data_IF_102047469259
#
_entry.id   IF_102047469259
#
_cell.length_a   1.000
_cell.length_b   1.000
_cell.length_c   1.000
_cell.angle_alpha   90.00
_cell.angle_beta   90.00
_cell.angle_gamma   90.00
#
_symmetry.space_group_name_H-M   'P 1'
#
loop_
_entity.id
_entity.type
_entity.pdbx_description
1 polymer ?
#
# COMPACT_ATOMS: atom_id res chain seq x y z
N UNK A 1 -15.92 -11.99 -16.22
CA UNK A 1 -16.55 -11.03 -15.66
C UNK A 1 -17.19 -11.66 -14.36
N UNK A 2 -17.27 -10.49 -13.49
CA UNK A 2 -17.78 -11.79 -11.73
C UNK A 2 -18.74 -10.94 -11.14
N UNK A 3 -19.33 -11.77 -10.53
CA UNK A 3 -20.51 -11.20 -9.47
C UNK A 3 -20.54 -11.02 -7.89
N UNK A 4 -21.08 -9.75 -7.38
CA UNK A 4 -20.52 -9.69 -6.19
C UNK A 4 -21.52 -10.28 -5.47
N UNK A 5 -20.99 -10.91 -4.38
CA UNK A 5 -22.00 -11.34 -3.14
C UNK A 5 -22.76 -10.12 -2.84
N UNK A 6 -21.66 -9.13 -2.16
CA UNK A 6 -21.57 -8.02 -1.66
C UNK A 6 -20.69 -6.91 -1.49
N UNK A 7 -21.12 -5.30 -1.53
CA UNK A 7 -19.29 -4.76 -1.25
C UNK A 7 -19.79 -3.85 -0.22
N UNK A 8 -18.60 -2.98 0.47
CA UNK A 8 -19.25 -2.01 1.43
C UNK A 8 -17.99 -1.87 2.12
N UNK A 9 -18.16 -0.76 2.67
CA UNK A 9 -16.46 -0.33 3.71
C UNK A 9 -16.99 -0.15 5.21
N UNK A 10 -16.09 -0.08 6.31
CA UNK A 10 -15.78 0.40 7.54
C UNK A 10 -14.65 1.06 7.96
N UNK A 11 -15.08 1.93 8.86
CA UNK A 11 -13.46 2.20 9.77
C UNK A 11 -13.44 1.46 10.87
N UNK A 12 -12.09 1.78 11.24
CA UNK A 12 -11.50 1.35 12.29
C UNK A 12 -10.38 2.16 12.81
N UNK A 13 -9.80 1.44 14.08
CA UNK A 13 -8.96 2.26 14.87
C UNK A 13 -9.28 3.77 15.61
N UNK A 14 -8.16 4.32 15.37
CA UNK A 14 -8.81 6.18 15.56
C UNK A 14 -7.99 6.02 17.48
N UNK A 15 -8.33 7.58 17.54
CA UNK A 15 -7.80 7.96 18.72
C UNK A 15 -9.05 9.12 19.11
N UNK A 16 -8.90 9.42 20.53
CA UNK A 16 -9.59 11.40 20.86
C UNK A 16 -8.25 12.24 20.89
N UNK A 17 -8.37 12.95 20.35
CA UNK A 17 -7.88 14.21 20.63
C UNK A 17 -8.70 15.54 21.11
N UNK A 18 -8.39 16.00 22.39
CA UNK A 18 -9.05 17.69 22.58
C UNK A 18 -8.61 18.67 22.56
N UNK A 19 -9.38 19.61 22.05
CA UNK A 19 -8.50 20.51 21.79
C UNK A 19 -9.32 21.98 22.58
N UNK A 20 -8.55 23.06 23.13
CA UNK A 20 -8.76 23.61 24.13
C UNK A 20 -7.94 24.71 23.62
N UNK A 21 -8.89 26.01 23.89
CA UNK A 21 -8.07 27.55 23.97
C UNK A 21 -8.08 27.87 22.68
N UNK A 22 -8.41 27.97 22.07
CA UNK A 22 -8.36 27.98 20.25
C UNK A 22 -9.39 29.01 20.53
N UNK A 23 -9.21 30.61 19.53
CA UNK A 23 -10.31 31.37 19.20
C UNK A 23 -10.98 30.75 18.34
N UNK A 24 -12.18 31.72 18.33
CA UNK A 24 -13.21 31.12 17.50
C UNK A 24 -13.40 31.79 15.95
N UNK A 25 -13.80 31.12 15.34
CA UNK A 25 -13.24 32.02 14.05
C UNK A 25 -14.32 31.87 13.05
N UNK A 26 -14.81 32.85 11.70
CA UNK A 26 -15.79 32.98 11.25
C UNK A 26 -15.43 32.12 9.83
N UNK A 27 -16.00 31.24 9.56
CA UNK A 27 -16.23 30.52 8.28
C UNK A 27 -16.81 30.53 7.53
N UNK A 28 -16.65 30.31 6.04
CA UNK A 28 -17.41 30.71 4.18
C UNK A 28 -18.09 29.24 4.28
N UNK A 29 -19.16 28.99 3.96
CA UNK A 29 -18.97 27.65 3.26
C UNK A 29 -19.69 27.97 1.87
N UNK A 30 -20.47 29.30 1.75
CA UNK A 30 -20.34 29.94 0.28
C UNK A 30 -20.35 31.37 0.52
N UNK A 31 -20.07 31.80 -0.72
CA UNK A 31 -19.89 33.26 -0.75
C UNK A 31 -21.00 34.56 -0.18
N UNK A 32 -22.18 33.70 0.38
CA UNK A 32 -23.06 34.46 1.05
C UNK A 32 -23.67 33.45 2.73
N UNK A 33 -23.07 32.76 2.71
CA UNK A 33 -23.20 31.88 4.08
C UNK A 33 -22.25 31.58 4.74
N UNK A 34 -22.01 32.25 5.72
CA UNK A 34 -21.04 32.33 6.85
C UNK A 34 -21.41 31.64 8.09
N UNK A 35 -20.55 31.43 9.24
CA UNK A 35 -20.63 30.42 10.62
C UNK A 35 -19.68 30.97 11.60
N UNK A 36 -19.89 31.15 12.62
CA UNK A 36 -18.69 30.90 13.45
C UNK A 36 -18.65 29.48 14.47
N UNK A 37 -17.33 29.39 13.75
CA UNK A 37 -16.66 27.70 13.97
C UNK A 37 -15.79 27.87 15.35
N UNK A 38 -16.21 26.88 16.72
CA UNK A 38 -15.64 27.20 17.81
C UNK A 38 -14.71 25.85 17.07
N UNK A 39 -13.01 25.89 17.50
CA UNK A 39 -12.16 25.08 17.12
C UNK A 39 -11.87 24.00 18.32
N UNK A 40 -13.08 24.38 19.29
CA UNK A 40 -12.67 23.72 20.69
C UNK A 40 -13.68 22.40 20.66
N UNK A 41 -12.69 21.57 21.28
CA UNK A 41 -13.47 20.00 21.33
C UNK A 41 -13.04 19.14 21.30
N UNK A 42 -13.31 17.79 21.02
CA UNK A 42 -13.13 16.40 20.86
C UNK A 42 -13.17 15.89 19.79
N UNK A 43 -12.13 15.41 18.86
CA UNK A 43 -11.69 14.90 17.58
C UNK A 43 -11.54 13.97 17.46
N UNK A 44 -12.24 13.01 16.71
CA UNK A 44 -11.56 11.53 15.97
C UNK A 44 -10.68 11.44 15.14
N UNK A 45 -9.55 11.10 15.32
CA UNK A 45 -8.36 10.89 14.94
C UNK A 45 -7.67 9.82 14.13
N UNK A 46 -7.02 9.70 13.19
CA UNK A 46 -6.34 8.30 13.16
C UNK A 46 -6.84 7.09 12.73
N UNK A 47 -8.25 7.48 12.71
CA UNK A 47 -9.06 5.88 11.68
C UNK A 47 -8.28 5.74 10.50
N UNK A 48 -8.52 4.68 9.86
CA UNK A 48 -8.23 4.12 8.99
C UNK A 48 -9.56 3.62 8.18
N UNK A 49 -9.79 3.66 7.09
CA UNK A 49 -11.17 3.31 5.82
C UNK A 49 -10.63 2.07 5.34
N UNK A 50 -11.46 0.78 5.17
CA UNK A 50 -11.36 -0.34 4.24
C UNK A 50 -12.59 -0.53 3.52
N UNK A 51 -12.65 -0.82 2.33
CA UNK A 51 -13.48 -1.11 1.80
C UNK A 51 -13.35 -2.96 1.19
N UNK A 52 -14.50 -3.32 0.93
CA UNK A 52 -13.90 -4.69 0.72
C UNK A 52 -15.32 -5.03 -0.59
N UNK A 53 -14.99 -6.43 -1.38
CA UNK A 53 -15.91 -7.05 -1.88
C UNK A 53 -15.62 -8.43 -2.14
N UNK A 54 -16.85 -9.10 -2.35
CA UNK A 54 -16.99 -10.30 -1.73
C UNK A 54 -18.19 -10.96 -3.16
N UNK A 55 -16.67 -11.73 -3.87
CA UNK A 55 -17.52 -12.32 -4.94
C UNK A 55 -18.52 -13.06 -4.52
N UNK A 56 -19.12 -13.52 -5.11
CA UNK A 56 -20.62 -14.46 -5.38
C UNK A 56 -19.68 -16.16 -5.54
N UNK A 57 -18.76 -16.47 -6.47
CA UNK A 57 -18.01 -17.78 -6.29
C UNK A 57 -16.73 -17.31 -5.99
N UNK A 58 -16.77 -17.13 -4.28
CA UNK A 58 -15.69 -17.44 -4.01
C UNK A 58 -14.57 -18.58 -3.76
N UNK A 59 -13.36 -18.61 -3.99
CA UNK A 59 -12.46 -19.82 -4.46
C UNK A 59 -11.66 -20.04 -2.97
N UNK A 60 -11.13 -18.99 -2.25
CA UNK A 60 -10.43 -18.62 -1.18
C UNK A 60 -11.32 -19.33 0.27
N UNK A 61 -10.05 -19.25 1.16
CA UNK A 61 -11.26 -19.21 2.59
C UNK A 61 -10.76 -18.12 3.09
N UNK A 62 -8.90 -17.91 2.66
CA UNK A 62 -8.80 -16.44 3.65
C UNK A 62 -9.48 -15.35 2.10
N UNK A 63 -9.69 -13.94 2.49
CA UNK A 63 -9.48 -12.67 1.94
C UNK A 63 -7.91 -12.39 1.70
N UNK A 64 -7.87 -11.61 0.46
CA UNK A 64 -6.48 -10.58 -0.15
C UNK A 64 -6.86 -9.40 0.86
N UNK A 65 -5.69 -8.83 1.45
CA UNK A 65 -5.79 -7.56 1.86
C UNK A 65 -4.95 -6.76 0.89
N UNK A 66 -5.57 -5.11 0.00
CA UNK A 66 -4.29 -4.80 -0.18
C UNK A 66 -4.01 -3.46 0.20
N UNK A 67 -2.46 -2.92 0.55
CA UNK A 67 -2.21 -2.15 1.38
C UNK A 67 -1.28 -1.10 0.03
N UNK A 68 -1.84 -0.44 0.08
CA UNK A 68 -1.34 0.42 -1.05
C UNK A 68 0.32 1.54 -0.25
N UNK A 69 1.19 2.01 -1.26
CA UNK A 69 2.54 2.43 -0.95
C UNK A 69 2.25 4.29 -0.49
N UNK A 70 3.53 4.98 -0.19
CA UNK A 70 3.58 6.11 0.07
C UNK A 70 3.24 7.26 -1.40
N UNK A 71 2.24 8.14 -0.61
CA UNK A 71 1.82 9.44 -1.71
C UNK A 71 0.71 8.56 -2.23
N UNK A 72 0.27 7.58 -2.06
CA UNK A 72 -1.00 7.06 -2.92
C UNK A 72 -2.18 6.34 -1.82
N UNK A 73 -3.24 5.78 -2.41
CA UNK A 73 -4.56 5.43 -1.66
C UNK A 73 -4.89 3.89 -2.78
N UNK A 74 -5.55 3.08 -1.92
CA UNK A 74 -6.51 2.43 -1.98
C UNK A 74 -7.23 2.45 -4.01
N UNK A 75 -7.34 3.54 -4.40
CA UNK A 75 -7.61 3.88 -5.67
C UNK A 75 -6.18 3.31 -6.47
N UNK A 76 -5.25 3.09 -6.23
CA UNK A 76 -4.17 2.69 -7.27
C UNK A 76 -4.37 0.67 -7.20
N UNK A 77 -5.12 0.03 -6.87
CA UNK A 77 -5.43 -1.29 -6.79
C UNK A 77 -7.11 -1.20 -8.45
N UNK A 78 -7.25 -0.04 -7.91
CA UNK A 78 -9.07 -0.08 -8.66
C UNK A 78 -8.80 -0.24 -10.49
N UNK A 79 -8.29 1.01 -11.04
CA UNK A 79 -7.90 0.76 -11.88
C UNK A 79 -6.22 1.35 -12.39
N UNK A 80 -6.24 0.79 -13.64
CA UNK A 80 -4.64 1.19 -14.22
C UNK A 80 -4.45 2.78 -14.76
N UNK A 81 -3.76 3.23 -15.05
CA UNK A 81 -3.62 4.82 -15.20
C UNK A 81 -4.65 4.71 -17.13
N UNK A 82 -3.93 3.47 -17.52
CA UNK A 82 -4.79 4.04 -19.09
C UNK A 82 -6.37 3.22 -18.97
N UNK A 83 -6.66 2.99 -17.92
CA UNK A 83 -7.88 2.78 -17.82
C UNK A 83 -8.20 1.11 -17.77
N UNK A 84 -7.33 0.36 -17.79
CA UNK A 84 -7.29 -0.89 -17.91
C UNK A 84 -7.65 -1.69 -16.10
N UNK A 85 -8.49 -2.82 -16.43
CA UNK A 85 -8.74 -3.53 -14.95
C UNK A 85 -7.45 -3.22 -14.12
N UNK A 86 -7.70 -3.03 -12.79
CA UNK A 86 -5.99 -3.22 -11.56
C UNK A 86 -6.00 -4.55 -10.50
N UNK A 87 -5.36 -4.51 -10.05
CA UNK A 87 -5.45 -5.47 -9.31
C UNK A 87 -6.71 -5.98 -8.49
N UNK A 88 -7.40 -4.46 -7.66
CA UNK A 88 -8.67 -5.42 -7.16
C UNK A 88 -9.56 -6.23 -8.47
N UNK A 89 -9.65 -5.82 -9.06
CA UNK A 89 -10.47 -6.63 -10.62
C UNK A 89 -10.09 -7.71 -11.01
N UNK A 90 -8.64 -8.24 -11.09
CA UNK A 90 -8.22 -9.25 -11.60
C UNK A 90 -8.11 -10.00 -10.03
N UNK A 91 -8.15 -9.87 -9.13
CA UNK A 91 -8.14 -10.93 -8.14
C UNK A 91 -9.62 -11.20 -7.71
N UNK A 92 -10.89 -10.29 -8.11
CA UNK A 92 -11.98 -10.77 -7.97
C UNK A 92 -12.36 -11.45 -9.07
N UNK A 93 -11.69 -11.50 -10.09
CA UNK A 93 -11.93 -12.74 -11.06
C UNK A 93 -11.43 -13.95 -10.83
N UNK A 94 -10.08 -13.55 -10.17
CA UNK A 94 -9.79 -15.04 -9.52
C UNK A 94 -10.26 -15.65 -8.53
N UNK A 95 -11.63 -14.95 -7.85
CA UNK A 95 -12.73 -15.38 -6.96
C UNK A 95 -11.80 -15.40 -5.27
N UNK A 96 -11.04 -14.41 -5.46
CA UNK A 96 -10.75 -13.95 -3.79
C UNK A 96 -11.65 -12.98 -3.57
N UNK A 97 -11.68 -12.80 -2.21
CA UNK A 97 -12.08 -11.90 -1.57
C UNK A 97 -11.77 -10.73 -1.29
N UNK A 98 -11.60 -9.54 -1.64
CA UNK A 98 -10.63 -7.99 -1.45
C UNK A 98 -11.19 -7.53 -0.82
N UNK A 99 -10.25 -6.89 0.04
CA UNK A 99 -10.33 -5.37 0.82
C UNK A 99 -8.87 -4.95 0.81
N UNK A 100 -9.65 -3.44 0.16
CA UNK A 100 -8.80 -2.42 -0.29
C UNK A 100 -8.68 -1.47 0.93
N UNK A 101 -7.21 -1.29 1.70
CA UNK A 101 -6.99 -0.03 2.45
C UNK A 101 -6.81 1.32 1.79
N UNK A 102 -7.66 2.10 2.36
CA UNK A 102 -6.57 3.67 2.80
C UNK A 102 -6.29 3.61 4.15
N UNK A 103 -4.54 3.95 4.10
CA UNK A 103 -4.15 3.78 5.24
C UNK A 103 -4.30 5.44 6.13
N UNK A 104 -3.95 5.41 7.45
CA UNK A 104 -4.41 6.41 8.24
C UNK A 104 -3.75 7.62 7.05
N UNK A 105 -4.56 8.87 7.34
CA UNK A 105 -4.39 10.17 6.73
C UNK A 105 -4.20 10.09 5.34
N UNK A 106 -4.71 9.01 4.63
CA UNK A 106 -4.75 8.88 3.04
C UNK A 106 -6.57 8.71 2.49
N UNK A 107 -6.65 9.31 1.23
CA UNK A 107 -7.77 9.09 1.06
C UNK A 107 -9.26 9.26 2.02
N UNK A 108 -9.61 8.21 1.92
CA UNK A 108 -11.59 7.61 2.76
C UNK A 108 -10.97 7.43 4.18
N UNK A 109 -9.82 7.76 4.36
CA UNK A 109 -9.72 7.75 6.39
C UNK A 109 -9.42 9.20 6.15
N UNK A 110 -9.49 9.92 5.79
CA UNK A 110 -9.23 11.40 5.79
C UNK A 110 -7.84 11.69 6.52
N UNK A 111 -7.69 13.20 7.18
CA UNK A 111 -6.24 13.57 7.90
C UNK A 111 -6.91 14.67 8.73
N UNK A 112 -5.92 14.57 9.84
CA UNK A 112 -6.14 15.33 11.10
C UNK A 112 -5.74 16.89 10.61
N UNK A 113 -6.73 17.84 10.30
CA UNK A 113 -6.42 19.08 10.11
C UNK A 113 -6.02 19.87 11.48
N UNK A 114 -6.16 19.00 12.57
CA UNK A 114 -6.05 19.89 14.00
C UNK A 114 -4.46 19.96 14.30
N UNK A 115 -4.30 21.33 14.58
CA UNK A 115 -2.96 22.33 14.76
C UNK A 115 -2.11 21.19 15.95
N UNK A 116 -0.80 20.76 16.18
CA UNK A 116 0.04 20.37 16.83
C UNK A 116 -0.24 18.87 16.88
N UNK A 117 -1.49 18.19 16.19
CA UNK A 117 -1.30 16.78 16.72
C UNK A 117 -0.55 16.13 15.83
N UNK A 118 -0.24 16.23 14.72
CA UNK A 118 0.67 15.31 14.07
C UNK A 118 2.11 15.84 13.89
N UNK A 119 3.27 15.70 14.40
CA UNK A 119 4.52 16.34 13.75
C UNK A 119 5.05 16.65 12.58
N UNK A 120 5.24 17.40 12.34
CA UNK A 120 5.83 18.39 10.46
C UNK A 120 4.74 18.42 9.75
N UNK A 121 4.82 19.10 9.02
CA UNK A 121 4.14 19.35 7.50
C UNK A 121 3.95 18.12 6.58
N UNK A 122 2.59 17.83 5.92
CA UNK A 122 2.50 16.45 4.82
C UNK A 122 3.46 16.91 3.52
N UNK A 123 3.88 16.07 3.65
CA UNK A 123 4.67 15.83 2.40
C UNK A 123 4.18 15.66 0.83
N UNK A 124 4.11 16.74 -0.39
CA UNK A 124 3.73 15.95 -1.55
C UNK A 124 4.43 15.65 -2.19
N UNK A 125 4.56 14.59 -3.52
CA UNK A 125 5.27 14.12 -4.11
C UNK A 125 5.24 15.23 -5.40
N UNK A 126 6.85 15.31 -5.75
CA UNK A 126 7.24 15.82 -6.84
C UNK A 126 6.93 15.31 -8.45
N UNK A 127 6.46 15.68 -9.58
CA UNK A 127 6.58 14.62 -10.82
C UNK A 127 8.02 14.14 -11.04
N UNK A 128 9.35 14.98 -10.75
CA UNK A 128 10.14 14.49 -10.94
C UNK A 128 10.64 13.28 -10.19
N UNK A 129 10.55 13.36 -9.33
CA UNK A 129 11.13 12.62 -7.88
C UNK A 129 10.09 11.38 -8.13
N UNK A 130 8.85 11.47 -8.83
CA UNK A 130 7.87 10.24 -9.18
C UNK A 130 8.85 9.02 -9.86
N UNK A 131 9.31 10.03 -11.19
CA UNK A 131 9.89 9.37 -12.09
C UNK A 131 11.16 9.02 -12.20
N UNK A 132 12.23 9.14 -11.04
CA UNK A 132 12.93 7.64 -10.37
C UNK A 132 12.45 6.72 -9.33
N UNK A 133 12.11 7.48 -8.77
CA UNK A 133 11.32 6.29 -7.51
C UNK A 133 10.71 5.08 -8.10
N UNK A 134 9.61 5.63 -9.04
CA UNK A 134 8.91 4.45 -10.03
C UNK A 134 9.78 3.69 -11.23
N UNK A 135 11.38 4.35 -11.34
CA UNK A 135 11.85 3.67 -12.87
C UNK A 135 11.56 3.74 -14.04
N UNK A 136 11.15 4.70 -13.85
CA UNK A 136 10.14 4.83 -15.64
C UNK A 136 11.27 4.82 -16.36
N UNK A 137 12.58 5.69 -15.78
CA UNK A 137 13.83 6.15 -16.49
C UNK A 137 14.69 6.79 -15.35
N UNK A 138 15.86 7.07 -15.94
CA UNK A 138 17.07 7.92 -15.11
C UNK A 138 16.37 9.62 -14.79
N UNK A 139 16.87 9.42 -13.81
CA UNK A 139 16.61 10.97 -12.67
C UNK A 139 16.27 11.65 -13.47
N UNK A 140 16.91 12.14 -14.49
CA UNK A 140 17.19 13.60 -15.20
C UNK A 140 15.50 13.43 -16.53
N UNK A 141 15.27 12.29 -16.83
CA UNK A 141 14.18 11.35 -17.56
C UNK A 141 13.00 12.52 -17.79
N UNK A 142 12.50 13.04 -16.41
CA UNK A 142 11.09 13.35 -16.72
C UNK A 142 11.23 14.41 -17.44
N UNK A 143 12.53 15.30 -17.46
CA UNK A 143 12.30 16.76 -18.30
C UNK A 143 13.15 16.12 -19.56
N UNK A 144 13.72 15.38 -20.33
CA UNK A 144 14.22 14.84 -20.93
C UNK A 144 13.39 14.03 -22.20
N UNK A 145 12.18 13.07 -21.41
CA UNK A 145 11.64 12.44 -22.04
C UNK A 145 11.99 10.89 -22.16
N UNK A 146 13.44 11.06 -21.64
CA UNK A 146 14.36 9.83 -21.50
C UNK A 146 13.69 7.93 -21.09
N UNK A 147 13.63 7.16 -21.25
CA UNK A 147 12.72 6.44 -20.51
C UNK A 147 13.72 5.14 -20.38
N UNK A 148 13.48 4.14 -19.41
CA UNK A 148 14.31 2.93 -19.36
C UNK A 148 13.95 2.11 -20.46
N UNK A 149 14.65 1.40 -21.28
CA UNK A 149 14.53 0.47 -22.57
C UNK A 149 13.66 -0.63 -22.00
N UNK A 150 12.23 -0.76 -22.67
CA UNK A 150 11.70 -2.17 -21.76
C UNK A 150 10.60 -2.27 -20.88
N UNK A 151 10.92 -0.55 -20.42
CA UNK A 151 9.89 -0.44 -19.45
C UNK A 151 8.31 -0.65 -19.74
N UNK A 152 7.55 -1.14 -18.45
CA UNK A 152 6.07 -1.46 -19.24
C UNK A 152 5.35 -0.47 -18.18
N UNK A 153 5.92 0.18 -17.60
CA UNK A 153 4.18 1.53 -17.25
C UNK A 153 3.91 2.55 -18.30
N UNK A 154 2.73 2.74 -18.64
CA UNK A 154 1.93 3.16 -19.42
C UNK A 154 2.44 4.54 -19.92
N UNK A 155 3.28 5.28 -20.13
CA UNK A 155 3.55 6.54 -20.29
C UNK A 155 2.71 7.21 -20.98
N UNK A 156 2.16 7.01 -21.31
CA UNK A 156 0.99 7.99 -22.35
C UNK A 156 -0.24 8.58 -20.83
N UNK A 157 -0.28 7.57 -20.40
CA UNK A 157 -1.08 7.88 -18.91
C UNK A 157 -0.80 8.06 -17.98
N UNK A 158 0.35 8.88 -18.11
CA UNK A 158 1.20 9.53 -16.69
C UNK A 158 0.42 10.46 -16.12
N UNK A 159 -0.16 11.55 -16.53
CA UNK A 159 -1.12 12.67 -16.32
C UNK A 159 -2.19 12.00 -15.07
N UNK A 160 -2.71 11.02 -15.94
CA UNK A 160 -3.32 10.04 -15.22
C UNK A 160 -3.31 9.51 -13.79
N UNK A 161 -2.06 8.82 -13.58
CA UNK A 161 -1.44 8.62 -12.45
C UNK A 161 -0.96 9.88 -11.80
N UNK A 162 -0.42 10.77 -12.46
CA UNK A 162 0.55 11.60 -11.03
C UNK A 162 -1.31 12.29 -10.55
N UNK A 163 -1.89 12.54 -11.37
CA UNK A 163 -3.69 12.56 -10.00
C UNK A 163 -3.85 11.50 -9.14
N UNK A 164 -3.49 10.89 -9.07
CA UNK A 164 -3.44 9.96 -7.84
C UNK A 164 -2.97 10.40 -6.55
N UNK A 165 -1.63 11.22 -6.33
CA UNK A 165 -1.05 11.69 -5.66
C UNK A 165 -1.75 12.33 -4.36
N UNK A 166 -1.06 11.82 -3.64
CA UNK A 166 -1.65 12.28 -2.31
C UNK A 166 -0.57 13.12 -1.13
N UNK A 167 -0.45 13.85 -0.54
CA UNK A 167 0.19 14.33 0.76
C UNK A 167 0.21 12.92 1.67
N UNK A 168 1.30 12.73 2.23
CA UNK A 168 1.60 12.29 3.21
C UNK A 168 2.45 12.58 4.76
N UNK A 169 2.76 12.42 5.81
CA UNK A 169 3.70 12.69 6.94
C UNK A 169 4.62 11.36 6.72
N UNK A 170 5.57 11.86 7.49
CA UNK A 170 6.66 10.66 7.44
C UNK A 170 6.44 10.39 8.86
N UNK A 171 5.75 11.04 9.90
CA UNK A 171 5.65 10.83 11.27
C UNK A 171 5.09 10.23 12.24
N UNK A 172 4.28 9.99 10.75
CA UNK A 172 2.64 9.29 11.71
C UNK A 172 3.17 7.64 11.22
N UNK A 173 4.42 7.00 11.24
CA UNK A 173 4.06 5.76 10.65
C UNK A 173 3.43 4.60 11.99
N UNK A 174 3.51 4.81 13.22
CA UNK A 174 3.20 4.35 14.28
C UNK A 174 1.53 4.45 14.64
N UNK A 175 1.25 6.10 13.93
CA UNK A 175 -0.24 5.38 13.77
C UNK A 175 -1.08 4.54 12.43
N UNK A 176 -0.11 4.83 11.40
CA UNK A 176 -0.73 3.86 10.15
C UNK A 176 -0.68 2.46 10.75
N UNK A 177 0.05 2.26 11.00
CA UNK A 177 0.59 0.73 11.96
C UNK A 177 -0.35 -0.11 12.86
N UNK A 178 -1.21 1.22 13.78
CA UNK A 178 -1.97 0.15 14.54
C UNK A 178 -3.26 0.13 13.88
N UNK A 179 -3.32 1.21 12.71
CA UNK A 179 -4.74 1.24 11.82
C UNK A 179 -4.68 0.13 11.12
N UNK A 180 -3.76 -0.35 10.32
CA UNK A 180 -3.67 -1.44 9.98
C UNK A 180 -3.80 -2.60 10.58
N UNK A 181 -3.26 -3.04 11.76
CA UNK A 181 -3.28 -3.79 12.58
C UNK A 181 -5.08 -3.48 12.98
N UNK A 182 -5.75 -2.88 13.57
CA UNK A 182 -6.88 -2.65 13.66
C UNK A 182 -7.73 -3.47 12.55
N UNK A 183 -7.71 -3.29 11.09
CA UNK A 183 -8.08 -4.15 10.20
C UNK A 183 -7.63 -5.34 9.88
N UNK A 184 -6.35 -5.88 10.40
CA UNK A 184 -6.47 -7.19 10.18
C UNK A 184 -7.11 -7.72 10.98
N UNK A 185 -7.41 -7.18 12.25
CA UNK A 185 -8.44 -8.05 13.67
C UNK A 185 -9.76 -7.81 13.17
N UNK A 186 -9.59 -7.07 12.70
CA UNK A 186 -11.29 -6.74 12.35
C UNK A 186 -12.12 -7.72 10.97
N UNK A 187 -10.97 -8.09 10.32
CA UNK A 187 -11.13 -8.71 8.71
C UNK A 187 -10.87 -10.00 9.34
N UNK A 188 -10.14 -10.48 10.39
CA UNK A 188 -9.66 -11.82 10.40
C UNK A 188 -8.40 -12.52 9.57
N UNK A 189 -7.93 -13.65 9.90
CA UNK A 189 -7.51 -14.57 8.88
C UNK A 189 -7.06 -14.19 7.74
N UNK A 190 -6.32 -13.31 7.17
CA UNK A 190 -5.98 -12.89 5.71
C UNK A 190 -4.39 -13.23 5.38
N UNK A 191 -4.78 -12.76 3.57
CA UNK A 191 -3.40 -12.48 2.71
C UNK A 191 -3.45 -11.45 2.72
N UNK A 192 -2.24 -10.91 3.17
CA UNK A 192 -1.60 -9.23 2.96
C UNK A 192 -0.58 -9.07 1.87
N UNK A 193 -1.37 -7.97 0.93
CA UNK A 193 -0.59 -7.92 0.08
C UNK A 193 0.06 -5.94 -0.01
N UNK A 194 1.24 -5.96 -0.10
CA UNK A 194 1.46 -4.62 0.23
C UNK A 194 2.72 -3.88 -0.40
N UNK A 195 2.66 -2.76 -0.65
CA UNK A 195 3.35 -2.36 -1.85
C UNK A 195 4.28 -0.95 -1.45
N UNK A 196 5.65 -0.79 -1.64
CA UNK A 196 6.25 0.10 -1.34
C UNK A 196 6.67 0.35 0.28
N UNK A 197 6.26 1.56 0.59
CA UNK A 197 5.67 1.94 2.12
C UNK A 197 5.17 1.31 2.65
N UNK A 198 3.99 0.63 2.07
CA UNK A 198 3.13 -0.06 2.70
C UNK A 198 3.83 -1.42 2.79
N UNK A 199 4.75 -1.87 1.93
CA UNK A 199 5.87 -2.96 2.71
C UNK A 199 5.99 -2.74 3.99
N UNK A 200 6.95 -1.91 4.07
CA UNK A 200 7.29 -1.35 5.81
C UNK A 200 5.64 -1.32 6.84
N UNK A 201 5.33 -0.62 6.51
CA UNK A 201 3.88 -0.21 7.78
C UNK A 201 3.16 -2.19 7.32
N UNK A 202 2.93 -2.82 6.24
CA UNK A 202 2.39 -3.81 6.35
C UNK A 202 2.85 -4.86 7.21
N UNK A 203 4.06 -5.33 6.72
CA UNK A 203 5.21 -5.97 7.26
C UNK A 203 5.11 -5.92 9.11
N UNK A 204 5.29 -4.61 9.53
CA UNK A 204 5.50 -4.63 10.88
C UNK A 204 3.78 -4.72 11.47
N UNK A 205 3.33 -4.23 10.73
CA UNK A 205 1.79 -4.95 11.33
C UNK A 205 1.56 -6.24 11.30
N UNK A 206 1.91 -6.96 10.16
CA UNK A 206 1.55 -8.49 10.07
C UNK A 206 2.67 -9.40 11.38
N UNK A 207 3.84 -8.68 11.93
CA UNK A 207 4.58 -9.14 13.16
C UNK A 207 3.79 -9.23 14.28
N UNK A 208 3.29 -7.77 14.39
CA UNK A 208 2.85 -7.20 15.71
C UNK A 208 1.09 -8.24 15.62
N UNK A 209 0.70 -8.54 14.83
CA UNK A 209 -0.74 -8.98 14.51
C UNK A 209 -0.81 -10.29 13.82
N UNK A 210 -0.10 -11.61 14.31
CA UNK A 210 0.50 -12.40 13.44
C UNK A 210 -0.92 -13.44 13.18
N UNK A 211 -1.34 -13.35 14.09
CA UNK A 211 -2.65 -14.38 14.50
C UNK A 211 -3.73 -13.97 13.06
N UNK A 212 -3.38 -13.15 12.60
CA UNK A 212 -4.09 -12.49 11.60
C UNK A 212 -3.83 -12.61 10.25
N UNK A 213 -2.58 -13.45 10.25
CA UNK A 213 -1.80 -13.54 9.29
C UNK A 213 -1.77 -14.84 8.52
N UNK A 214 -1.85 -15.09 7.56
CA UNK A 214 -1.79 -16.29 6.69
C UNK A 214 -0.78 -16.93 5.87
N UNK A 215 -0.28 -15.06 5.06
CA UNK A 215 0.48 -15.02 4.22
C UNK A 215 0.81 -13.52 4.15
N UNK A 216 2.13 -13.08 3.71
CA UNK A 216 2.64 -11.87 3.53
C UNK A 216 3.16 -11.94 1.59
N UNK A 217 2.45 -10.55 1.21
CA UNK A 217 3.03 -10.72 -0.10
C UNK A 217 3.67 -9.16 -0.27
N UNK A 218 4.96 -8.99 0.05
CA UNK A 218 5.26 -7.67 -0.37
C UNK A 218 6.04 -7.21 -1.82
N UNK A 219 4.86 -6.23 -2.59
CA UNK A 219 5.65 -6.22 -3.52
C UNK A 219 6.46 -4.43 -3.52
N UNK A 220 7.53 -5.06 -3.52
CA UNK A 220 9.01 -4.01 -3.92
C UNK A 220 8.82 -3.07 -2.46
N UNK A 221 8.35 -3.63 -1.43
CA UNK A 221 8.74 -2.83 0.03
C UNK A 221 9.84 -1.72 0.13
N UNK A 222 10.00 -0.72 0.65
CA UNK A 222 11.24 0.47 0.88
C UNK A 222 10.82 0.60 1.93
N UNK A 223 11.34 -0.80 3.27
CA UNK A 223 11.79 -0.24 4.03
C UNK A 223 11.23 -2.00 4.65
N UNK A 224 12.00 -2.06 5.93
CA UNK A 224 11.26 -3.47 6.88
C UNK A 224 11.23 -3.26 8.54
N UNK A 225 10.49 -4.16 9.14
CA UNK A 225 10.43 -4.00 10.64
C UNK A 225 11.95 -3.99 11.15
N UNK A 226 12.34 -3.83 12.10
CA UNK A 226 13.79 -4.41 12.74
C UNK A 226 14.31 -5.90 13.00
N UNK A 227 15.00 -5.91 12.42
CA UNK A 227 15.53 -7.38 12.27
C UNK A 227 15.15 -8.33 13.88
N UNK A 228 14.90 -7.47 15.36
CA UNK A 228 15.26 -7.71 16.43
C UNK A 228 13.48 -8.28 16.57
N UNK A 229 12.44 -7.93 15.57
CA UNK A 229 11.39 -7.40 16.22
C UNK A 229 10.77 -8.80 15.00
N UNK A 230 11.35 -9.14 14.16
CA UNK A 230 11.10 -10.31 13.46
C UNK A 230 11.57 -11.62 14.13
N UNK A 231 10.90 -12.64 14.50
CA UNK A 231 11.06 -13.80 15.62
C UNK A 231 10.00 -14.73 15.32
N UNK A 232 10.49 -16.18 15.36
CA UNK A 232 10.11 -17.38 15.48
C UNK A 232 8.47 -17.59 15.95
N UNK A 233 8.03 -16.54 17.08
CA UNK A 233 6.59 -17.12 17.61
C UNK A 233 6.00 -16.21 16.46
N UNK A 234 6.31 -15.43 15.82
CA UNK A 234 5.41 -14.47 14.97
C UNK A 234 5.20 -14.59 13.77
N UNK A 235 6.31 -15.39 13.18
CA UNK A 235 6.07 -16.18 11.60
C UNK A 235 6.85 -17.40 11.10
N UNK A 236 6.94 -18.17 12.18
CA UNK A 236 7.21 -19.09 11.92
C UNK A 236 5.68 -20.06 11.13
N UNK A 237 6.55 -20.59 10.32
CA UNK A 237 5.32 -21.38 9.11
C UNK A 237 4.44 -20.83 8.09
N UNK A 238 4.75 -19.42 8.70
CA UNK A 238 3.67 -18.34 7.42
C UNK A 238 4.74 -18.14 6.25
N UNK A 239 4.41 -17.85 4.96
CA UNK A 239 4.56 -17.73 4.05
C UNK A 239 5.05 -16.20 3.60
N UNK A 240 5.93 -15.79 3.18
CA UNK A 240 6.27 -14.43 3.00
C UNK A 240 7.05 -14.74 1.28
N UNK A 241 6.44 -13.67 0.50
CA UNK A 241 6.51 -13.45 -1.32
C UNK A 241 7.23 -12.03 -1.08
N UNK A 242 8.73 -11.71 -1.22
CA UNK A 242 9.24 -10.52 -1.55
C UNK A 242 9.41 -10.29 -2.63
N UNK A 243 8.76 -9.58 -3.76
CA UNK A 243 8.76 -8.83 -5.05
C UNK A 243 10.03 -8.14 -5.03
N UNK A 244 10.65 -7.76 -6.18
CA UNK A 244 11.70 -7.70 -6.59
C UNK A 244 11.48 -6.89 -8.69
N UNK A 245 11.03 -5.97 -9.01
CA UNK A 245 10.89 -5.23 -10.35
C UNK A 245 11.90 -5.44 -11.43
N UNK A 246 12.02 -4.58 -12.23
CA UNK A 246 13.25 -4.63 -13.40
C UNK A 246 14.07 -3.19 -12.83
N UNK A 247 15.15 -2.77 -13.54
CA UNK A 247 15.71 -1.61 -13.23
C UNK A 247 16.27 -1.38 -12.00
N UNK A 248 16.29 -1.98 -11.12
CA UNK A 248 17.34 -2.19 -9.73
C UNK A 248 18.35 -1.58 -9.72
N UNK A 249 19.36 -1.99 -10.81
CA UNK A 249 20.87 -1.85 -10.67
C UNK A 249 21.20 -0.56 -11.03
N UNK A 250 20.00 0.01 -12.10
CA UNK A 250 19.85 1.78 -12.44
C UNK A 250 19.92 2.64 -11.23
N UNK A 251 19.60 2.23 -10.28
CA UNK A 251 19.55 3.18 -8.74
C UNK A 251 20.05 2.42 -7.19
N UNK A 252 21.04 3.20 -7.27
CA UNK A 252 21.47 3.36 -5.87
C UNK A 252 20.75 2.92 -4.76
N UNK A 253 19.72 3.83 -4.66
CA UNK A 253 18.67 3.44 -3.84
C UNK A 253 17.98 2.26 -3.47
N UNK A 254 17.50 1.63 -4.91
CA UNK A 254 16.96 0.56 -5.20
C UNK A 254 17.92 -0.67 -5.19
N UNK A 255 19.28 -0.41 -4.99
CA UNK A 255 20.32 -1.55 -4.87
C UNK A 255 20.21 -1.67 -3.10
N UNK A 256 20.45 -0.78 -2.42
CA UNK A 256 20.23 -0.89 -0.96
C UNK A 256 18.61 -1.54 -0.66
N UNK A 257 18.00 -0.90 -0.86
CA UNK A 257 16.24 -1.52 -0.72
C UNK A 257 16.12 -3.24 -1.19
N UNK A 258 16.91 -3.71 -2.44
CA UNK A 258 17.38 -4.86 -2.70
C UNK A 258 18.26 -5.86 -1.74
N UNK A 259 19.39 -5.09 -1.06
CA UNK A 259 19.87 -5.81 -0.39
C UNK A 259 19.46 -6.36 0.94
N UNK A 260 18.96 -4.56 1.71
CA UNK A 260 17.47 -5.16 3.25
C UNK A 260 16.87 -6.19 2.62
N UNK A 261 15.84 -5.90 1.42
CA UNK A 261 15.15 -7.23 1.33
C UNK A 261 15.73 -8.65 1.32
N UNK A 262 16.88 -8.85 0.73
CA UNK A 262 17.71 -9.57 0.91
C UNK A 262 17.76 -10.42 2.47
N UNK A 263 18.44 -9.63 2.77
CA UNK A 263 18.86 -9.49 4.62
C UNK A 263 17.57 -9.94 5.52
N UNK A 264 16.39 -9.29 4.88
CA UNK A 264 14.72 -9.65 5.87
C UNK A 264 14.45 -11.25 5.72
N UNK A 265 14.34 -11.50 4.14
CA UNK A 265 13.98 -12.99 3.69
C UNK A 265 14.96 -14.24 4.57
N UNK A 266 16.63 -13.53 4.11
CA UNK A 266 17.41 -14.91 5.14
C UNK A 266 17.21 -15.07 6.84
N UNK A 267 16.91 -13.43 7.36
CA UNK A 267 16.31 -13.44 8.80
C UNK A 267 14.82 -14.19 8.76
N UNK A 268 14.04 -14.07 7.92
CA UNK A 268 12.27 -14.84 7.74
C UNK A 268 13.25 -16.25 8.16
N UNK A 269 14.00 -16.90 7.16
CA UNK A 269 14.18 -18.11 6.70
C UNK A 269 14.90 -18.67 8.53
N UNK A 270 15.83 -17.93 8.63
CA UNK A 270 16.41 -18.49 9.75
C UNK A 270 15.92 -18.88 11.35
N UNK A 271 14.72 -18.14 11.54
CA UNK A 271 13.78 -18.24 12.81
C UNK A 271 12.67 -18.95 12.12
N UNK A 272 12.42 -19.48 11.02
CA UNK A 272 11.70 -20.80 11.04
C UNK A 272 10.35 -20.06 10.11
N UNK A 273 10.38 -19.23 9.72
CA UNK A 273 9.57 -18.42 8.58
C UNK A 273 9.65 -19.15 7.09
N UNK A 274 8.93 -18.96 5.84
CA UNK A 274 9.38 -19.17 4.51
C UNK A 274 9.20 -18.57 3.79
N UNK A 275 10.14 -17.78 3.58
CA UNK A 275 10.64 -16.40 2.68
C UNK A 275 10.54 -16.75 1.21
N UNK A 276 10.23 -16.66 0.31
CA UNK A 276 10.80 -16.40 -1.13
C UNK A 276 10.96 -15.21 -1.43
N UNK A 277 12.49 -15.10 -1.97
CA UNK A 277 12.66 -13.57 -2.43
C UNK A 277 12.65 -13.73 -4.16
N UNK A 278 11.98 -12.74 -5.07
CA UNK A 278 11.64 -13.32 -6.44
C UNK A 278 11.68 -11.85 -7.15
N UNK A 279 13.03 -12.15 -8.10
CA UNK A 279 12.65 -10.87 -9.29
C UNK A 279 11.90 -11.10 -10.10
N UNK A 280 11.08 -10.43 -10.35
CA UNK A 280 9.92 -10.75 -11.52
C UNK A 280 10.80 -10.71 -13.12
N UNK A 281 11.49 -9.86 -13.33
CA UNK A 281 12.61 -9.74 -15.11
C UNK A 281 13.22 -11.67 -14.57
N UNK A 282 13.34 -12.00 -13.81
CA UNK A 282 14.11 -13.47 -13.86
C UNK A 282 13.03 -15.06 -13.86
N UNK A 283 11.49 -14.69 -13.91
CA UNK A 283 10.36 -15.18 -14.05
C UNK A 283 9.89 -14.94 -15.24
N UNK A 284 10.19 -14.09 -16.30
CA UNK A 284 9.90 -13.82 -17.32
C UNK A 284 9.08 -12.57 -17.43
N UNK A 285 9.11 -11.14 -16.26
CA UNK A 285 7.87 -10.17 -15.92
C UNK A 285 9.21 -9.13 -16.23
N UNK A 286 10.12 -9.23 -17.87
CA UNK A 286 11.05 -8.10 -17.44
C UNK A 286 10.06 -7.20 -18.19
N UNK A 287 10.94 -5.99 -17.56
CA UNK A 287 10.49 -4.02 -17.64
C UNK A 287 9.20 -4.14 -16.53
N UNK A 288 9.32 -5.05 -15.79
CA UNK A 288 8.62 -4.17 -14.78
C UNK A 288 9.10 -3.33 -13.61
N UNK A 289 7.91 -1.96 -13.49
CA UNK A 289 8.66 -1.03 -13.21
C UNK A 289 8.59 -1.08 -11.58
N UNK A 290 8.36 -0.01 -10.46
CA UNK A 290 8.18 0.18 -9.54
C UNK A 290 6.51 -0.09 -9.07
N UNK A 291 6.00 0.31 -10.12
CA UNK A 291 4.70 0.43 -10.47
C UNK A 291 3.79 -0.91 -11.15
N UNK A 292 4.36 -1.85 -11.22
CA UNK A 292 4.22 -2.98 -11.81
C UNK A 292 2.38 -3.39 -11.92
N UNK A 293 2.08 -3.39 -10.53
CA UNK A 293 0.42 -3.46 -10.40
C UNK A 293 0.06 -2.33 -11.57
N UNK A 294 0.55 -1.56 -12.17
CA UNK A 294 -0.14 -0.20 -13.50
C UNK A 294 0.29 -0.54 -14.51
N UNK A 295 1.52 -1.67 -14.30
CA UNK A 295 2.37 -1.92 -15.94
C UNK A 295 1.87 -2.90 -16.66
N UNK A 296 1.86 -2.80 -18.31
CA UNK A 296 1.22 -3.63 -19.25
C UNK A 296 0.72 -4.67 -18.91
N UNK A 297 1.89 -5.41 -18.36
CA UNK A 297 1.71 -6.72 -17.78
C UNK A 297 1.03 -7.44 -16.29
N UNK A 298 0.58 -6.12 -15.86
CA UNK A 298 -0.09 -6.56 -14.71
C UNK A 298 -0.57 -7.44 -13.79
N UNK A 299 -1.55 -7.60 -14.85
CA UNK A 299 -2.73 -9.19 -15.13
C UNK A 299 -1.94 -10.05 -14.69
N UNK A 300 -0.74 -10.58 -16.06
CA UNK A 300 0.00 -12.28 -15.89
C UNK A 300 0.42 -12.40 -14.54
N UNK A 301 0.89 -10.53 -14.03
CA UNK A 301 1.55 -10.53 -12.46
C UNK A 301 0.61 -10.80 -11.75
N UNK A 302 -0.42 -10.29 -11.71
CA UNK A 302 -1.25 -11.18 -10.37
C UNK A 302 -2.24 -12.17 -10.66
N UNK A 303 -1.67 -12.92 -11.67
CA UNK A 303 -2.25 -14.21 -11.99
C UNK A 303 -1.09 -14.65 -11.30
N UNK A 304 -0.17 -14.75 -11.34
CA UNK A 304 1.13 -15.64 -10.86
C UNK A 304 1.16 -15.77 -9.20
N UNK A 305 0.71 -14.19 -9.16
CA UNK A 305 0.79 -13.76 -7.54
C UNK A 305 -0.51 -15.23 -6.84
N UNK A 306 -1.52 -14.85 -7.57
CA UNK A 306 -2.82 -15.67 -7.34
C UNK A 306 -2.96 -17.15 -7.22
N UNK A 307 -1.88 -17.65 -8.29
CA UNK A 307 -1.39 -18.87 -8.51
C UNK A 307 -0.09 -19.83 -7.00
N UNK A 308 0.42 -18.43 -6.80
CA UNK A 308 1.24 -18.60 -5.38
C UNK A 308 0.34 -18.67 -4.27
N UNK A 309 -0.18 -17.67 -4.22
CA UNK A 309 -1.29 -17.92 -3.05
C UNK A 309 -2.09 -19.50 -2.69
N UNK A 310 -2.55 -19.62 -3.94
CA UNK A 310 -3.50 -21.18 -3.84
C UNK A 310 -1.97 -22.47 -3.69
N UNK A 311 -1.25 -22.17 -4.15
CA UNK A 311 -0.01 -23.18 -3.77
C UNK A 311 0.50 -22.97 -2.14
N UNK A 312 0.03 -22.41 -1.52
CA UNK A 312 0.94 -21.83 -0.52
C UNK A 312 0.35 -21.37 0.92
N UNK A 313 -1.33 -21.48 0.77
CA UNK A 313 -2.20 -21.25 1.74
C UNK A 313 -3.26 -21.80 1.91
#
# INVERSE_FOLDING_TARGET
>A
MYELEKFGSFHVGGRLVEVKGKPKRKIWFTETNSHEQDPNGKFLIEQLYVQYFIPKNKKFDYPLVLLHGGGLTGACWETTPDGRPGWLNEFLLQGFAVYVIDNVERGRSGFCAVEGVWEGDPIPRTLDEAWDIFRFGPPDGYKTGTTFQGQRFPLKALDAFQKQFVPRWTTTSNAQIRGIGAALKEIGPCVLLCHSQGGFLGSRAAVENSDCIRAVICAEASGWPLLEDIKSETIKGKPWLLLLGDFIEQSERWCDAKKETQTVCEKINSVGGRAELVSLPEIGFAGATHMFMMDENSADISKWIGDWIKKTC
#
